data_IF_775149014859
#
_entry.id   IF_775149014859
#
_cell.length_a   1.000
_cell.length_b   1.000
_cell.length_c   1.000
_cell.angle_alpha   90.00
_cell.angle_beta   90.00
_cell.angle_gamma   90.00
#
_symmetry.space_group_name_H-M   'P 1'
#
loop_
_entity.id
_entity.type
_entity.pdbx_description
1 polymer ?
#
# COMPACT_ATOMS: atom_id res chain seq x y z
N UNK A 1 45.11 -11.61 -3.45
CA UNK A 1 43.65 -10.77 -3.33
C UNK A 1 43.79 -9.54 -3.23
N UNK A 2 43.35 -8.33 -3.77
CA UNK A 2 43.71 -6.90 -3.82
C UNK A 2 42.98 -6.31 -2.61
N UNK A 3 43.57 -5.78 -1.43
CA UNK A 3 43.13 -4.83 -0.56
C UNK A 3 42.49 -4.10 -0.80
N UNK A 4 40.89 -3.84 -1.38
CA UNK A 4 40.12 -2.99 -1.37
C UNK A 4 39.92 -1.88 0.02
N UNK A 5 40.86 -1.17 0.11
CA UNK A 5 40.69 -0.27 0.97
C UNK A 5 39.38 0.88 0.72
N UNK A 6 38.60 0.96 1.75
CA UNK A 6 37.32 1.44 2.12
C UNK A 6 37.66 2.61 2.48
N UNK A 7 37.21 4.10 1.96
CA UNK A 7 37.16 5.59 2.52
C UNK A 7 36.44 5.70 3.87
N UNK A 8 37.04 5.60 4.97
CA UNK A 8 35.84 5.26 6.12
C UNK A 8 35.05 7.03 6.54
N UNK A 9 36.18 8.05 5.79
CA UNK A 9 35.16 8.87 5.98
C UNK A 9 33.79 9.12 5.25
N UNK A 10 33.58 8.53 3.87
CA UNK A 10 32.69 8.16 3.00
C UNK A 10 31.66 7.23 3.29
N UNK A 11 32.32 6.38 4.42
CA UNK A 11 31.08 5.58 4.91
C UNK A 11 30.65 6.33 6.01
N UNK A 12 31.20 6.76 7.01
CA UNK A 12 30.55 8.16 8.08
C UNK A 12 29.57 8.82 7.38
N UNK A 13 29.53 9.23 6.48
CA UNK A 13 28.91 10.42 5.64
C UNK A 13 27.54 10.26 5.08
N UNK A 14 27.54 8.28 4.62
CA UNK A 14 26.34 7.54 4.54
C UNK A 14 25.42 7.49 5.26
N UNK A 15 26.29 7.06 6.49
CA UNK A 15 25.83 6.54 7.76
C UNK A 15 25.02 7.98 8.50
N UNK A 16 25.60 8.95 8.44
CA UNK A 16 25.08 9.59 9.69
C UNK A 16 23.90 10.34 8.39
N UNK A 17 23.69 10.40 7.07
CA UNK A 17 22.94 11.01 6.41
C UNK A 17 21.39 10.13 6.81
N UNK A 18 21.54 8.62 6.52
CA UNK A 18 20.54 7.52 6.75
C UNK A 18 20.05 7.65 8.08
N UNK A 19 21.17 7.80 8.89
CA UNK A 19 20.40 7.77 10.35
C UNK A 19 19.39 9.09 10.39
N UNK A 20 19.59 10.49 9.87
CA UNK A 20 18.93 11.55 10.21
C UNK A 20 17.57 11.20 9.15
N UNK A 21 18.19 10.71 8.22
CA UNK A 21 16.37 10.18 7.51
C UNK A 21 15.56 9.36 8.01
N UNK A 22 16.70 8.01 8.82
CA UNK A 22 15.64 7.29 10.06
C UNK A 22 15.05 7.82 11.28
N UNK A 23 15.95 9.27 11.94
CA UNK A 23 15.16 9.99 13.13
C UNK A 23 13.66 10.73 12.06
N UNK A 24 14.15 11.18 10.91
CA UNK A 24 12.52 12.62 10.38
C UNK A 24 11.38 11.24 9.85
N UNK A 25 11.95 9.89 9.28
CA UNK A 25 10.93 9.07 8.70
C UNK A 25 10.12 8.66 10.70
N UNK A 26 10.45 8.86 11.58
CA UNK A 26 10.10 7.94 13.01
C UNK A 26 9.59 9.02 13.43
N UNK A 27 9.73 10.46 13.40
CA UNK A 27 9.20 11.46 13.46
C UNK A 27 8.15 11.68 13.04
N UNK A 28 7.57 11.45 11.29
CA UNK A 28 6.48 11.71 10.58
C UNK A 28 5.85 10.28 10.87
N UNK A 29 6.14 9.23 11.17
CA UNK A 29 5.17 8.20 11.25
C UNK A 29 4.39 8.38 12.84
N UNK A 30 4.91 9.00 13.54
CA UNK A 30 4.72 9.32 14.82
C UNK A 30 3.44 10.44 14.71
N UNK A 31 4.15 11.42 13.86
CA UNK A 31 2.91 12.63 13.58
C UNK A 31 1.65 12.06 13.05
N UNK A 32 1.94 11.05 11.92
CA UNK A 32 1.08 10.10 11.10
C UNK A 32 0.04 8.99 12.09
N UNK A 33 0.24 8.96 13.47
CA UNK A 33 -0.54 7.82 14.04
C UNK A 33 -1.13 8.96 14.95
N UNK A 34 -0.78 10.25 15.14
CA UNK A 34 -1.80 11.23 16.42
C UNK A 34 -3.19 11.17 15.30
N UNK A 35 -2.85 11.90 13.84
CA UNK A 35 -3.75 11.75 12.95
C UNK A 35 -4.60 10.73 13.04
N UNK A 36 -4.36 9.51 13.13
CA UNK A 36 -5.51 8.39 13.22
C UNK A 36 -6.18 8.45 14.78
N UNK A 37 -5.40 8.65 15.72
CA UNK A 37 -6.02 8.54 17.06
C UNK A 37 -6.96 9.75 16.92
N UNK A 38 -6.65 10.98 16.46
CA UNK A 38 -8.01 11.65 16.38
C UNK A 38 -8.70 11.43 15.95
N UNK A 39 -8.53 11.05 14.58
CA UNK A 39 -10.15 10.49 13.96
C UNK A 39 -10.40 9.57 14.54
N UNK A 40 -9.85 8.38 15.33
CA UNK A 40 -10.12 7.98 15.97
C UNK A 40 -11.40 8.01 17.56
N UNK A 41 -10.71 9.26 17.77
CA UNK A 41 -11.50 10.14 18.99
C UNK A 41 -12.76 10.92 18.37
N UNK A 42 -12.84 11.51 16.92
CA UNK A 42 -14.07 11.67 16.64
C UNK A 42 -15.35 10.57 15.75
N UNK A 43 -14.66 9.65 16.05
CA UNK A 43 -15.36 8.40 16.01
C UNK A 43 -14.91 7.81 14.24
N UNK A 44 -14.54 7.86 13.69
CA UNK A 44 -14.23 7.43 12.66
C UNK A 44 -13.78 5.79 12.68
N UNK A 45 -13.87 5.16 11.76
CA UNK A 45 -13.34 3.68 11.58
C UNK A 45 -11.91 3.80 10.84
N UNK A 46 -10.91 3.76 11.56
CA UNK A 46 -9.22 3.93 10.84
C UNK A 46 -9.00 2.96 10.59
N UNK A 47 -9.67 1.64 10.10
CA UNK A 47 -9.19 0.26 9.27
C UNK A 47 -9.65 0.75 7.92
N UNK A 48 -11.54 1.42 7.97
CA UNK A 48 -11.64 2.31 6.54
C UNK A 48 -10.86 2.94 6.21
N UNK A 49 -10.25 4.48 7.29
CA UNK A 49 -9.79 5.00 6.59
C UNK A 49 -8.37 5.19 5.44
N UNK A 50 -7.50 3.74 6.39
CA UNK A 50 -6.27 2.82 6.39
C UNK A 50 -6.68 2.22 5.01
N UNK A 51 -7.60 1.69 4.30
CA UNK A 51 -8.00 0.97 3.10
C UNK A 51 -8.54 1.91 2.14
N UNK A 52 -8.64 3.25 2.33
CA UNK A 52 -8.71 4.38 1.09
C UNK A 52 -7.71 5.12 1.60
N UNK A 53 -6.57 5.14 2.10
CA UNK A 53 -5.26 5.61 1.81
C UNK A 53 -4.96 4.95 1.10
N UNK A 54 -4.61 3.22 1.21
CA UNK A 54 -3.86 2.52 0.01
C UNK A 54 -4.74 2.47 -0.81
N UNK A 55 -5.82 2.17 -1.24
CA UNK A 55 -6.78 3.00 -2.33
C UNK A 55 -6.56 4.32 -3.00
N UNK A 56 -5.85 5.24 -2.45
CA UNK A 56 -5.18 6.32 -2.65
C UNK A 56 -3.75 6.20 -3.77
N UNK A 57 -2.78 5.41 -3.25
CA UNK A 57 -2.05 5.06 -3.36
C UNK A 57 -1.75 4.40 -4.76
N UNK A 58 -2.56 3.32 -4.62
CA UNK A 58 -2.63 2.81 -6.36
C UNK A 58 -2.76 3.60 -7.46
N UNK A 59 -1.97 3.78 -8.60
CA UNK A 59 -2.55 4.36 -10.02
C UNK A 59 -3.75 4.24 -10.19
N UNK A 60 -3.97 5.46 -10.70
CA UNK A 60 -5.42 5.81 -11.19
C UNK A 60 -5.77 4.88 -12.57
N UNK A 61 -5.02 5.18 -13.75
CA UNK A 61 -5.20 4.24 -14.84
C UNK A 61 -5.38 2.87 -14.21
N UNK A 62 -4.29 1.91 -13.77
CA UNK A 62 -4.46 0.61 -12.90
C UNK A 62 -5.93 0.40 -12.67
N UNK A 63 -6.36 0.96 -11.57
CA UNK A 63 -7.41 0.79 -11.25
C UNK A 63 -8.81 1.31 -11.93
N UNK A 64 -8.51 1.89 -12.68
CA UNK A 64 -9.96 2.31 -13.93
C UNK A 64 -9.93 1.42 -15.02
N UNK A 65 -9.05 0.71 -15.32
CA UNK A 65 -8.59 -0.36 -15.89
C UNK A 65 -9.08 -1.67 -15.29
N UNK A 66 -8.95 -2.10 -13.92
CA UNK A 66 -9.52 -3.32 -13.26
C UNK A 66 -10.83 -3.10 -13.25
N UNK A 67 -11.37 -2.09 -12.55
CA UNK A 67 -12.53 -1.81 -12.81
C UNK A 67 -13.25 -2.08 -13.25
N UNK A 68 -13.28 -1.67 -14.85
CA UNK A 68 -13.63 -1.57 -16.13
C UNK A 68 -14.09 -3.00 -16.52
N UNK A 69 -13.07 -4.24 -16.30
CA UNK A 69 -12.55 -5.64 -16.04
C UNK A 69 -13.34 -5.84 -15.76
N UNK A 70 -13.66 -5.49 -14.14
CA UNK A 70 -14.20 -6.39 -12.87
C UNK A 70 -15.71 -6.60 -13.98
N UNK A 71 -16.10 -5.34 -13.99
CA UNK A 71 -17.80 -5.03 -14.14
C UNK A 71 -17.79 -5.60 -15.47
N UNK A 72 -16.80 -6.19 -16.56
CA UNK A 72 -17.04 -6.89 -17.95
C UNK A 72 -17.56 -8.08 -17.34
N UNK A 73 -16.46 -8.38 -16.33
CA UNK A 73 -16.42 -10.06 -15.79
C UNK A 73 -17.76 -10.04 -15.17
N UNK A 74 -17.94 -9.51 -14.71
CA UNK A 74 -19.53 -10.01 -13.29
C UNK A 74 -20.62 -10.27 -14.77
N UNK A 75 -20.96 -8.56 -15.53
CA UNK A 75 -22.21 -8.70 -16.46
C UNK A 75 -21.63 -10.11 -17.50
N UNK A 76 -20.51 -11.00 -17.67
CA UNK A 76 -20.53 -11.72 -18.50
C UNK A 76 -20.99 -13.40 -17.02
N UNK A 77 -20.74 -12.89 -15.75
CA UNK A 77 -21.23 -13.96 -14.77
C UNK A 77 -22.74 -14.26 -15.07
N UNK A 78 -23.12 -12.70 -14.66
CA UNK A 78 -24.58 -12.62 -14.85
C UNK A 78 -25.69 -12.88 -16.39
N UNK A 79 -24.97 -12.73 -17.47
CA UNK A 79 -25.75 -13.22 -18.20
C UNK A 79 -25.67 -14.75 -19.21
N UNK A 80 -24.30 -15.48 -18.01
CA UNK A 80 -24.47 -16.88 -18.34
C UNK A 80 -25.21 -16.80 -17.63
N UNK A 81 -25.67 -18.71 -18.25
CA UNK A 81 -27.09 -19.39 -17.77
C UNK A 81 -26.17 -20.01 -16.79
N UNK A 82 -27.04 -20.33 -15.70
CA UNK A 82 -26.67 -21.31 -14.80
C UNK A 82 -26.17 -22.56 -15.17
N UNK A 83 -24.91 -23.63 -14.98
CA UNK A 83 -24.48 -24.52 -15.28
C UNK A 83 -25.20 -25.35 -14.37
N UNK A 84 -26.11 -25.61 -14.40
CA UNK A 84 -27.36 -26.91 -13.49
C UNK A 84 -26.35 -27.53 -13.72
N UNK A 85 -25.44 -27.91 -11.94
CA UNK A 85 -24.42 -28.85 -12.25
C UNK A 85 -25.13 -30.36 -12.58
N UNK A 86 -24.40 -31.12 -12.98
CA UNK A 86 -24.82 -31.89 -14.22
C UNK A 86 -24.74 -33.50 -13.15
N UNK A 87 -25.94 -33.53 -11.95
CA UNK A 87 -25.65 -34.50 -11.17
C UNK A 87 -26.56 -35.20 -11.91
N UNK A 88 -25.73 -36.57 -12.93
CA UNK A 88 -26.41 -37.28 -13.98
C UNK A 88 -25.47 -38.64 -13.97
N UNK A 89 -25.95 -39.19 -13.31
CA UNK A 89 -25.24 -41.16 -13.09
C UNK A 89 -24.09 -41.09 -12.27
#
# INVERSE_FOLDING_TARGET
MSDITIPGGKIRAFVERIENIDGELQELNEQKKEVFSEAKGEGFDVKILKEIIKLRKQDQDERDERESLLDLYMRAMETAPEEKAAKAA
#
